data_IF_678383053398
#
_entry.id   IF_678383053398
#
_cell.length_a   1.000
_cell.length_b   1.000
_cell.length_c   1.000
_cell.angle_alpha   90.00
_cell.angle_beta   90.00
_cell.angle_gamma   90.00
#
_symmetry.space_group_name_H-M   'P 1'
#
loop_
_entity.id
_entity.type
_entity.pdbx_description
1 polymer ?
#
# COMPACT_ATOMS: atom_id res chain seq x y z
N UNK A 1 -20.52 -36.48 -48.56
CA UNK A 1 -19.07 -35.63 -48.40
C UNK A 1 -19.24 -34.16 -48.44
N UNK A 2 -18.94 -32.96 -47.78
CA UNK A 2 -17.43 -32.93 -46.45
C UNK A 2 -17.36 -31.50 -46.60
N UNK A 3 -17.40 -31.06 -45.26
CA UNK A 3 -18.02 -30.97 -43.93
C UNK A 3 -18.40 -29.40 -43.18
N UNK A 4 -19.35 -29.56 -42.33
CA UNK A 4 -19.47 -28.18 -41.44
C UNK A 4 -18.73 -27.78 -40.29
N UNK A 5 -18.04 -26.96 -40.74
CA UNK A 5 -16.78 -26.81 -39.34
C UNK A 5 -17.46 -25.59 -38.64
N UNK A 6 -17.66 -25.86 -37.52
CA UNK A 6 -17.99 -25.14 -36.12
C UNK A 6 -16.59 -24.92 -35.36
N UNK A 7 -16.57 -23.73 -35.26
CA UNK A 7 -15.39 -23.17 -34.76
C UNK A 7 -16.27 -22.83 -33.27
N UNK A 8 -15.68 -23.78 -32.44
CA UNK A 8 -15.90 -23.56 -31.10
C UNK A 8 -15.07 -22.79 -30.69
N UNK A 9 -15.82 -21.72 -30.10
CA UNK A 9 -15.05 -20.00 -29.05
C UNK A 9 -14.63 -20.58 -27.65
N UNK A 10 -13.66 -21.01 -27.61
CA UNK A 10 -12.82 -21.85 -26.60
C UNK A 10 -12.87 -20.29 -25.47
N UNK A 11 -13.70 -19.42 -24.86
CA UNK A 11 -13.54 -18.26 -23.97
C UNK A 11 -12.77 -18.74 -22.32
N UNK A 12 -11.80 -18.71 -22.84
CA UNK A 12 -10.51 -19.09 -21.10
C UNK A 12 -11.26 -17.46 -20.27
N UNK A 13 -12.72 -18.14 -19.54
CA UNK A 13 -12.58 -17.00 -17.90
C UNK A 13 -11.42 -16.85 -17.37
N UNK A 14 -11.09 -15.98 -17.98
CA UNK A 14 -9.84 -15.57 -16.34
C UNK A 14 -10.75 -15.18 -15.26
N UNK A 15 -10.32 -15.96 -14.09
CA UNK A 15 -10.57 -15.25 -12.99
C UNK A 15 -9.67 -15.08 -12.23
N UNK A 16 -9.86 -13.52 -12.20
CA UNK A 16 -9.24 -12.87 -11.46
C UNK A 16 -9.82 -12.82 -10.76
N UNK A 17 -8.78 -13.73 -9.33
CA UNK A 17 -9.05 -13.88 -8.02
C UNK A 17 -9.03 -12.43 -7.61
N UNK A 18 -9.84 -11.76 -7.31
CA UNK A 18 -9.89 -10.49 -6.55
C UNK A 18 -9.33 -10.88 -4.96
N UNK A 19 -8.02 -10.62 -4.59
CA UNK A 19 -7.51 -10.46 -3.54
C UNK A 19 -8.55 -9.24 -2.63
N UNK A 20 -9.35 -9.79 -1.46
CA UNK A 20 -10.69 -8.93 -1.10
C UNK A 20 -9.41 -8.76 -0.23
N UNK A 21 -9.39 -8.19 0.78
CA UNK A 21 -8.46 -7.01 1.35
C UNK A 21 -9.27 -6.90 2.48
N UNK A 22 -9.49 -7.71 3.34
CA UNK A 22 -10.24 -7.78 4.91
C UNK A 22 -10.24 -7.46 5.87
N UNK A 23 -11.14 -6.70 6.85
CA UNK A 23 -10.54 -5.96 7.47
C UNK A 23 -9.62 -7.56 8.42
N UNK A 24 -8.33 -7.36 8.45
CA UNK A 24 -7.36 -7.75 9.15
C UNK A 24 -7.09 -8.02 10.71
N UNK A 25 -7.08 -9.07 11.71
CA UNK A 25 -7.23 -8.74 13.01
C UNK A 25 -6.07 -7.64 13.01
N UNK A 26 -6.34 -7.03 14.56
CA UNK A 26 -5.79 -6.38 14.93
C UNK A 26 -4.06 -7.29 15.61
N UNK A 27 -2.80 -6.34 15.33
CA UNK A 27 -1.39 -7.17 15.22
C UNK A 27 -0.85 -7.80 14.16
N UNK A 28 -1.62 -7.89 13.10
CA UNK A 28 -1.19 -8.81 11.62
C UNK A 28 -0.12 -8.32 10.79
N UNK A 29 0.02 -7.00 11.51
CA UNK A 29 1.12 -5.49 11.12
C UNK A 29 2.22 -5.47 11.90
N UNK A 30 2.01 -6.08 12.87
CA UNK A 30 3.56 -5.92 14.11
C UNK A 30 4.92 -6.42 13.84
N UNK A 31 4.44 -7.68 12.63
CA UNK A 31 5.70 -8.07 12.06
C UNK A 31 6.51 -7.41 11.41
N UNK A 32 5.95 -5.83 10.58
CA UNK A 32 6.92 -4.65 10.15
C UNK A 32 7.68 -4.04 10.82
N UNK A 33 7.34 -4.34 12.11
CA UNK A 33 8.08 -2.89 12.81
C UNK A 33 9.48 -3.52 13.14
N UNK A 34 10.30 -2.60 12.88
CA UNK A 34 11.52 -2.79 12.77
C UNK A 34 12.14 -3.13 11.10
N UNK A 35 11.61 -3.54 10.16
CA UNK A 35 11.56 -3.75 8.68
C UNK A 35 12.21 -2.37 7.78
N UNK A 36 12.64 -2.63 7.19
CA UNK A 36 13.24 -1.36 6.13
C UNK A 36 11.80 -1.43 5.42
N UNK A 37 11.45 0.42 5.15
CA UNK A 37 10.26 0.74 4.64
C UNK A 37 9.55 0.12 3.18
N UNK A 38 10.91 -0.07 2.40
CA UNK A 38 10.45 -0.53 0.87
C UNK A 38 10.17 -1.98 1.10
N UNK A 39 10.88 -3.29 2.04
CA UNK A 39 10.20 -4.44 2.15
C UNK A 39 8.79 -4.29 2.43
N UNK A 40 8.53 -3.36 3.78
CA UNK A 40 7.45 -3.47 4.42
C UNK A 40 6.27 -3.15 3.61
N UNK A 41 6.29 -1.75 2.74
CA UNK A 41 5.55 -1.23 1.30
C UNK A 41 5.29 -2.33 0.58
N UNK A 42 5.76 -3.00 -0.05
CA UNK A 42 6.08 -4.12 -0.60
C UNK A 42 5.03 -5.62 -0.01
N UNK A 43 5.44 -6.24 1.04
CA UNK A 43 4.21 -6.36 1.73
C UNK A 43 2.99 -6.01 1.86
N UNK A 44 2.62 -4.94 2.63
CA UNK A 44 1.45 -4.35 2.00
C UNK A 44 0.42 -4.22 1.31
N UNK A 45 1.51 -4.07 -0.12
CA UNK A 45 0.71 -4.53 -1.46
C UNK A 45 0.37 -5.41 -1.82
N UNK A 46 1.77 -6.51 -1.58
CA UNK A 46 1.66 -8.14 -2.24
C UNK A 46 0.16 -8.67 -1.37
N UNK A 47 -0.47 -7.61 0.08
CA UNK A 47 -1.51 -8.20 0.55
C UNK A 47 -3.01 -7.49 0.55
N UNK A 48 -2.73 -6.55 -0.80
CA UNK A 48 -3.77 -6.12 -1.55
C UNK A 48 -3.79 -4.42 -1.41
N UNK A 49 -3.33 -4.28 -0.80
CA UNK A 49 -3.35 -2.40 -0.10
C UNK A 49 -2.95 -1.91 -1.09
N UNK A 50 -3.53 -0.35 -1.11
CA UNK A 50 -2.97 0.55 -2.51
C UNK A 50 -2.60 1.68 -1.94
N UNK A 51 -1.62 2.52 -2.33
CA UNK A 51 -1.12 4.05 -1.93
C UNK A 51 -2.47 5.03 -2.07
N UNK A 52 -2.20 5.95 -0.91
CA UNK A 52 -3.71 6.69 -0.40
C UNK A 52 -3.15 7.95 -1.66
N UNK A 53 -3.36 7.88 -2.62
CA UNK A 53 -2.54 9.28 -3.68
C UNK A 53 -3.08 10.54 -3.02
N UNK A 54 -3.82 10.87 -2.32
CA UNK A 54 -3.69 12.36 -1.64
C UNK A 54 -2.62 12.70 -1.32
N UNK A 55 -2.31 14.63 -1.89
CA UNK A 55 -1.29 15.19 -1.45
C UNK A 55 -0.75 15.00 -0.11
N UNK A 56 0.49 15.50 0.02
CA UNK A 56 1.12 15.65 1.09
C UNK A 56 1.02 17.34 1.51
N UNK A 57 0.93 17.76 2.77
CA UNK A 57 0.84 19.17 3.14
C UNK A 57 2.10 19.94 2.68
N UNK A 58 3.10 19.74 2.75
CA UNK A 58 4.27 20.68 2.02
C UNK A 58 4.65 20.33 0.90
N UNK A 59 5.59 21.37 -0.07
CA UNK A 59 5.83 21.16 -1.41
C UNK A 59 6.87 20.41 -1.03
N UNK A 60 7.44 20.00 0.12
CA UNK A 60 9.06 19.35 -0.32
C UNK A 60 8.60 17.90 -0.25
N UNK A 61 7.82 17.49 0.71
CA UNK A 61 7.13 16.18 0.93
C UNK A 61 6.19 15.77 -0.23
N UNK A 62 6.19 16.51 -1.15
CA UNK A 62 5.08 16.14 -2.61
C UNK A 62 5.97 15.71 -3.69
N UNK A 63 7.65 16.26 -3.19
CA UNK A 63 8.59 15.75 -4.33
C UNK A 63 9.07 14.48 -4.09
N UNK A 64 8.76 13.94 -2.48
CA UNK A 64 8.88 12.52 -2.24
C UNK A 64 8.00 11.88 -2.62
N UNK A 65 6.62 12.18 -2.71
CA UNK A 65 5.57 11.60 -3.09
C UNK A 65 5.77 11.09 -4.65
N UNK A 66 6.36 11.90 -5.34
CA UNK A 66 7.25 11.15 -6.52
C UNK A 66 7.50 9.58 -6.83
N UNK A 67 8.05 9.34 -5.45
CA UNK A 67 8.57 7.52 -5.30
C UNK A 67 7.65 7.42 -4.26
N UNK A 68 7.35 7.71 -3.09
CA UNK A 68 5.81 7.03 -2.39
C UNK A 68 4.76 7.84 -2.36
N UNK A 69 3.86 7.42 -3.39
CA UNK A 69 2.56 8.11 -3.53
C UNK A 69 1.84 7.84 -2.17
N UNK A 70 1.70 6.91 -1.33
CA UNK A 70 1.31 6.73 0.19
C UNK A 70 1.74 7.92 0.93
N UNK A 71 2.38 8.22 0.90
CA UNK A 71 3.66 9.74 1.89
C UNK A 71 2.47 10.56 2.05
N UNK A 72 2.16 10.89 3.31
CA UNK A 72 1.00 11.91 3.95
C UNK A 72 1.84 13.25 4.17
N UNK A 73 2.95 13.20 5.24
CA UNK A 73 4.02 14.05 5.73
C UNK A 73 5.36 13.29 6.10
N UNK A 74 5.99 14.36 6.78
CA UNK A 74 7.30 13.99 6.79
C UNK A 74 7.97 14.80 7.96
N UNK A 75 7.84 14.66 9.26
CA UNK A 75 8.29 15.68 10.32
C UNK A 75 10.25 15.35 10.17
N UNK A 76 10.59 16.56 9.50
CA UNK A 76 11.86 16.73 9.10
C UNK A 76 13.05 16.96 10.42
N UNK A 77 12.39 17.18 11.88
CA UNK A 77 12.86 17.61 12.98
C UNK A 77 13.34 16.49 13.77
N UNK A 78 12.11 15.59 13.33
CA UNK A 78 12.08 13.79 13.95
C UNK A 78 12.51 13.17 13.44
N UNK A 79 12.42 12.90 11.83
CA UNK A 79 13.22 12.26 11.02
C UNK A 79 11.66 10.91 10.98
N UNK A 80 10.62 11.52 11.34
CA UNK A 80 9.36 10.63 11.12
C UNK A 80 8.45 10.65 9.88
N UNK A 81 7.90 9.97 9.24
CA UNK A 81 7.29 9.79 8.02
C UNK A 81 6.36 9.00 8.02
N UNK A 82 4.88 9.61 7.59
CA UNK A 82 4.15 8.70 7.75
C UNK A 82 3.64 8.27 6.57
N UNK A 83 2.81 7.37 6.15
CA UNK A 83 2.08 6.99 4.95
C UNK A 83 0.90 6.15 5.46
N UNK A 84 -0.11 6.60 3.99
CA UNK A 84 -1.05 5.59 4.14
C UNK A 84 -1.22 4.94 2.77
N UNK A 85 -1.93 3.32 3.18
CA UNK A 85 -2.23 2.92 2.34
C UNK A 85 -3.91 2.55 2.49
N UNK A 86 -4.72 2.16 1.91
CA UNK A 86 -6.34 1.76 1.36
C UNK A 86 -6.49 0.69 1.15
N UNK A 87 -7.41 -0.54 2.27
CA UNK A 87 -7.79 -1.24 1.35
C UNK A 87 -8.55 -1.35 0.29
N UNK A 88 -9.78 -2.61 -0.30
CA UNK A 88 -10.67 -2.70 -1.34
C UNK A 88 -11.87 -1.97 -0.68
N UNK A 89 -12.15 -2.02 0.75
CA UNK A 89 -13.04 -1.91 1.48
C UNK A 89 -13.00 -0.34 2.25
N UNK A 90 -12.38 0.71 2.15
CA UNK A 90 -11.74 1.95 2.20
C UNK A 90 -11.31 2.20 3.91
N UNK A 91 -10.99 0.93 4.09
CA UNK A 91 -10.15 0.82 5.93
C UNK A 91 -8.72 1.62 5.34
N UNK A 92 -8.00 2.32 6.23
CA UNK A 92 -6.64 2.94 5.65
C UNK A 92 -5.91 1.87 6.93
N UNK A 93 -4.62 2.23 6.50
CA UNK A 93 -3.40 1.02 7.28
C UNK A 93 -1.99 2.31 7.05
N UNK A 94 -1.96 3.11 8.41
CA UNK A 94 -1.21 4.01 8.80
C UNK A 94 0.26 3.52 8.84
N UNK A 95 0.99 3.66 7.96
CA UNK A 95 2.39 3.11 7.98
C UNK A 95 3.13 4.58 9.01
N UNK A 96 3.88 4.69 10.17
CA UNK A 96 5.20 5.26 10.15
C UNK A 96 6.07 4.79 10.10
N UNK A 97 7.19 6.13 9.31
CA UNK A 97 8.84 5.39 9.38
C UNK A 97 9.77 6.29 10.25
N UNK A 98 10.70 5.88 10.70
CA UNK A 98 11.41 6.26 11.47
C UNK A 98 12.67 6.41 10.29
N UNK A 99 13.58 7.53 10.28
CA UNK A 99 15.17 8.05 9.75
C UNK A 99 15.35 8.79 8.87
N UNK A 100 17.16 9.07 8.66
CA UNK A 100 17.09 10.09 8.18
C UNK A 100 17.19 10.72 6.84
N UNK A 101 17.31 9.08 6.13
CA UNK A 101 16.99 9.04 4.68
C UNK A 101 16.21 8.17 4.50
N UNK A 102 15.92 8.06 2.99
CA UNK A 102 14.68 7.10 2.73
C UNK A 102 15.40 5.80 2.07
N UNK A 103 16.49 5.36 2.25
CA UNK A 103 16.91 4.27 2.15
C UNK A 103 17.48 3.66 3.51
N UNK A 104 17.51 4.66 4.37
CA UNK A 104 17.29 4.12 6.12
C UNK A 104 16.28 4.03 6.75
N UNK A 105 14.73 4.65 6.10
CA UNK A 105 13.41 4.36 6.89
C UNK A 105 13.46 3.39 6.94
N UNK A 106 12.72 2.49 8.47
CA UNK A 106 12.41 1.50 8.93
C UNK A 106 10.77 1.47 9.54
N UNK A 107 10.06 0.91 9.05
CA UNK A 107 8.77 1.07 10.12
C UNK A 107 8.89 0.84 11.45
N UNK A 108 8.48 2.25 12.37
CA UNK A 108 8.50 2.10 13.50
C UNK A 108 7.12 2.05 13.94
N UNK A 109 5.93 1.94 13.39
CA UNK A 109 4.51 1.45 13.97
C UNK A 109 3.50 1.14 12.44
N UNK A 110 2.63 0.72 12.64
CA UNK A 110 1.73 0.57 11.97
C UNK A 110 0.32 0.60 12.70
N UNK A 111 -0.63 1.11 12.11
CA UNK A 111 -2.08 0.56 12.71
C UNK A 111 -3.30 0.98 11.78
N UNK A 112 -4.32 0.34 12.05
CA UNK A 112 -5.39 0.71 11.10
C UNK A 112 -6.33 1.54 11.40
N UNK A 113 -6.48 2.62 10.53
CA UNK A 113 -7.32 3.61 11.22
C UNK A 113 -7.43 4.30 10.08
N UNK A 114 -8.29 5.35 9.72
CA UNK A 114 -8.00 6.82 8.80
C UNK A 114 -7.70 7.99 9.58
N UNK A 115 -7.01 8.73 8.84
CA UNK A 115 -7.27 10.61 9.67
C UNK A 115 -8.65 10.92 9.71
N UNK A 116 -8.40 11.36 10.71
CA UNK A 116 -9.63 12.03 11.15
C UNK A 116 -9.26 13.28 10.38
N UNK A 117 -10.46 13.88 9.71
CA UNK A 117 -10.79 15.22 9.21
C UNK A 117 -10.66 16.15 10.06
#
# INVERSE_FOLDING_TARGET
>A
MNVIRLIVASSMALVAAAAVATTQPSGTWDTLVGMKYAKARKEVIDAGWRPDHKNAAEEWERQLQGQFPELRSCDGASGYCTHYFVSYDGVCLKVVTEGDTVASFKVRSVAQGCPKQ
#
